data_IF_623510508218
#
_entry.id   IF_623510508218
#
_cell.length_a   1.000
_cell.length_b   1.000
_cell.length_c   1.000
_cell.angle_alpha   90.00
_cell.angle_beta   90.00
_cell.angle_gamma   90.00
#
_symmetry.space_group_name_H-M   'P 1'
#
loop_
_entity.id
_entity.type
_entity.pdbx_description
1 polymer ?
#
# COMPACT_ATOMS: atom_id res chain seq x y z
N UNK A 1 25.45 -1.11 7.07
CA UNK A 1 24.89 -2.17 7.58
C UNK A 1 24.15 -3.08 6.88
N UNK A 2 24.20 -4.22 7.09
CA UNK A 2 23.56 -5.60 6.41
C UNK A 2 22.04 -5.85 6.96
N UNK A 3 21.03 -6.21 5.96
CA UNK A 3 19.64 -5.79 6.37
C UNK A 3 19.01 -7.54 6.06
N UNK A 4 18.87 -8.39 6.75
CA UNK A 4 18.60 -10.05 6.48
C UNK A 4 17.19 -9.86 7.02
N UNK A 5 16.63 -10.93 6.31
CA UNK A 5 15.20 -11.71 6.80
C UNK A 5 15.52 -12.55 8.01
N UNK A 6 15.16 -12.79 9.15
CA UNK A 6 15.39 -13.42 9.90
C UNK A 6 14.72 -14.89 9.27
N UNK A 7 15.37 -16.05 9.77
CA UNK A 7 15.31 -17.34 9.30
C UNK A 7 13.53 -18.02 10.36
N UNK A 8 12.91 -18.64 9.31
CA UNK A 8 11.62 -19.02 9.73
C UNK A 8 10.68 -18.38 9.80
N UNK A 9 10.90 -17.01 9.31
CA UNK A 9 9.78 -15.72 9.52
C UNK A 9 9.55 -15.82 8.26
N UNK A 10 7.94 -16.07 7.35
CA UNK A 10 7.68 -15.37 6.76
C UNK A 10 7.37 -14.60 6.34
N UNK A 11 8.59 -13.37 5.71
CA UNK A 11 8.25 -12.38 5.64
C UNK A 11 7.42 -11.96 4.25
N UNK A 12 6.86 -11.05 3.94
CA UNK A 12 5.59 -11.19 3.45
C UNK A 12 6.55 -10.58 1.89
N UNK A 13 7.43 -10.38 1.95
CA UNK A 13 8.16 -10.61 0.69
C UNK A 13 8.37 -11.29 -0.73
N UNK A 14 7.48 -12.53 0.20
CA UNK A 14 7.73 -14.18 -0.30
C UNK A 14 6.37 -14.20 -1.01
N UNK A 15 5.31 -13.24 -0.74
CA UNK A 15 4.59 -13.02 -1.16
C UNK A 15 4.52 -12.43 -2.52
N UNK A 16 3.25 -12.08 -4.14
CA UNK A 16 3.32 -11.46 -4.85
C UNK A 16 3.01 -10.24 -4.42
N UNK A 17 4.27 -9.43 -4.75
CA UNK A 17 4.25 -7.98 -4.26
C UNK A 17 3.12 -6.88 -5.41
N UNK A 18 2.57 -6.17 -5.07
CA UNK A 18 1.81 -5.18 -6.01
C UNK A 18 1.14 -6.13 -7.51
N UNK A 19 0.25 -7.24 -6.55
CA UNK A 19 -0.53 -8.07 -7.36
C UNK A 19 -2.01 -7.70 -6.47
N UNK A 20 -2.96 -7.52 -7.13
CA UNK A 20 -4.55 -6.66 -6.29
C UNK A 20 -5.19 -8.45 -6.21
N UNK A 21 -5.68 -8.28 -5.09
CA UNK A 21 -6.88 -9.73 -4.57
C UNK A 21 -8.17 -8.77 -3.74
N UNK A 22 -8.73 -9.87 -4.01
CA UNK A 22 -10.33 -9.04 -3.55
C UNK A 22 -11.30 -10.03 -3.75
N UNK A 23 -12.44 -9.86 -2.88
CA UNK A 23 -13.96 -11.10 -3.40
C UNK A 23 -14.63 -10.03 -3.74
N UNK A 24 -14.34 -8.23 -3.43
CA UNK A 24 -15.54 -7.60 -4.26
C UNK A 24 -14.47 -6.49 -5.52
N UNK A 25 -14.03 -6.82 -6.11
CA UNK A 25 -13.01 -5.91 -7.12
C UNK A 25 -13.57 -4.84 -7.40
N UNK A 26 -14.51 -4.20 -7.23
CA UNK A 26 -15.29 -2.99 -7.80
C UNK A 26 -15.26 -2.06 -6.32
N UNK A 27 -15.50 -2.34 -5.41
CA UNK A 27 -15.47 -2.17 -3.28
C UNK A 27 -14.55 -2.38 -3.11
N UNK A 28 -13.38 -3.49 -2.49
CA UNK A 28 -12.11 -2.96 -2.69
C UNK A 28 -11.52 -4.18 -2.79
N UNK A 29 -9.92 -3.95 -3.10
CA UNK A 29 -8.81 -4.17 -3.62
C UNK A 29 -7.55 -4.13 -2.47
N UNK A 30 -7.02 -5.62 -2.31
CA UNK A 30 -5.92 -5.35 -1.86
C UNK A 30 -4.29 -6.23 -2.70
N UNK A 31 -3.46 -5.06 -2.08
CA UNK A 31 -2.10 -5.42 -2.45
C UNK A 31 -0.96 -5.37 -1.58
N UNK A 32 -0.08 -6.01 -1.70
CA UNK A 32 1.08 -5.67 -0.67
C UNK A 32 2.42 -4.95 -1.60
N UNK A 33 2.47 -3.83 -0.46
CA UNK A 33 3.58 -2.76 -1.53
C UNK A 33 4.93 -3.33 0.11
N UNK A 34 5.94 -3.22 -0.38
CA UNK A 34 6.81 -3.32 0.75
C UNK A 34 6.28 -4.46 1.75
N UNK A 35 5.90 -5.54 1.25
CA UNK A 35 5.92 -6.80 2.28
C UNK A 35 4.37 -5.92 3.48
N UNK A 36 3.67 -4.94 2.93
CA UNK A 36 2.50 -4.46 3.81
C UNK A 36 1.59 -4.28 2.89
N UNK A 37 0.33 -4.33 3.40
CA UNK A 37 -1.16 -4.48 2.98
C UNK A 37 -1.45 -2.89 2.39
N UNK A 38 -1.73 -2.59 1.20
CA UNK A 38 -2.21 -1.84 0.89
C UNK A 38 -3.70 -1.99 0.31
N UNK A 39 -4.82 -0.71 0.51
CA UNK A 39 -5.89 -1.36 0.04
C UNK A 39 -6.49 -0.22 -0.55
N UNK A 40 -7.04 -0.27 -1.99
CA UNK A 40 -7.79 0.75 -2.84
C UNK A 40 -9.04 -0.15 -2.26
N UNK A 41 -9.97 1.03 -2.07
CA UNK A 41 -11.30 1.18 -1.38
C UNK A 41 -11.96 2.57 -1.78
N UNK A 42 -13.85 2.61 -1.80
CA UNK A 42 -14.73 3.01 -2.10
C UNK A 42 -14.27 3.88 -0.76
N UNK A 43 -14.93 5.26 -0.83
CA UNK A 43 -15.19 6.34 0.31
C UNK A 43 -16.99 6.47 0.27
N UNK A 44 -17.13 7.08 1.33
CA UNK A 44 -18.31 7.35 1.69
C UNK A 44 -19.18 8.15 0.23
N UNK A 45 -18.48 9.47 -0.02
CA UNK A 45 -18.64 10.19 -1.25
C UNK A 45 -18.72 9.26 -2.70
N UNK A 46 -18.35 8.13 -3.07
CA UNK A 46 -18.36 7.36 -3.91
C UNK A 46 -17.20 7.67 -4.89
N UNK A 47 -16.20 8.27 -4.37
CA UNK A 47 -14.79 8.22 -4.81
C UNK A 47 -13.82 7.34 -4.13
N UNK A 48 -12.68 6.79 -4.59
CA UNK A 48 -11.82 6.30 -4.73
C UNK A 48 -10.64 6.89 -3.76
N UNK A 49 -10.18 5.98 -2.69
CA UNK A 49 -9.07 5.95 -2.19
C UNK A 49 -7.92 5.22 -1.89
N UNK A 50 -6.93 4.97 -1.47
CA UNK A 50 -5.64 4.36 -1.11
C UNK A 50 -5.69 4.30 0.92
N UNK A 51 -5.24 3.02 1.31
CA UNK A 51 -4.91 3.06 2.55
C UNK A 51 -3.90 2.54 2.68
N UNK A 52 -2.70 2.81 3.56
CA UNK A 52 -1.58 2.14 3.50
C UNK A 52 -0.89 2.54 4.20
N UNK A 53 -0.28 1.82 5.85
CA UNK A 53 0.10 2.25 6.97
C UNK A 53 -0.46 3.30 7.52
N UNK A 54 -1.37 3.46 7.71
CA UNK A 54 -2.41 4.66 8.22
C UNK A 54 -2.42 5.73 7.95
N UNK A 55 -1.85 6.16 6.42
CA UNK A 55 -1.88 7.33 5.66
C UNK A 55 -3.43 7.18 4.39
N UNK A 56 -3.74 8.20 4.06
CA UNK A 56 -4.81 7.61 2.63
C UNK A 56 -4.32 9.05 1.76
N UNK A 57 -4.41 8.08 0.72
CA UNK A 57 -4.71 9.01 -0.90
C UNK A 57 -5.70 8.96 -1.17
N UNK A 58 -6.78 10.06 -1.94
CA UNK A 58 -7.81 10.09 -2.24
C UNK A 58 -7.93 11.21 -3.33
N UNK A 59 -9.27 10.93 -4.11
CA UNK A 59 -9.91 11.45 -4.91
C UNK A 59 -9.44 10.78 -6.45
N UNK A 60 -9.62 10.00 -6.13
CA UNK A 60 -9.32 8.67 -7.26
C UNK A 60 -11.01 8.86 -8.01
N UNK A 61 -11.12 8.79 -9.50
CA UNK A 61 -12.33 8.65 -10.00
C UNK A 61 -13.05 7.56 -10.30
N UNK A 62 -11.98 6.48 -10.12
CA UNK A 62 -12.35 4.76 -10.71
C UNK A 62 -11.14 4.42 -9.54
N UNK A 63 -11.63 2.74 -8.79
CA UNK A 63 -10.13 2.15 -8.64
C UNK A 63 -9.16 2.03 -9.42
N UNK A 64 -9.87 2.17 -10.36
CA UNK A 64 -8.12 1.58 -11.82
C UNK A 64 -7.38 2.56 -11.48
N UNK A 65 -7.55 3.91 -11.65
CA UNK A 65 -7.03 5.42 -11.13
C UNK A 65 -6.09 5.39 -9.83
N UNK A 66 -6.93 4.82 -8.47
CA UNK A 66 -6.18 4.29 -7.36
C UNK A 66 -5.05 3.45 -7.40
N UNK A 67 -5.48 2.39 -7.89
CA UNK A 67 -4.37 0.99 -8.65
C UNK A 67 -3.03 1.63 -9.17
N UNK A 68 -3.21 2.93 -9.89
CA UNK A 68 -2.11 3.20 -11.00
C UNK A 68 -1.71 4.30 -10.31
N UNK A 69 -1.87 4.80 -8.98
CA UNK A 69 -0.81 5.84 -8.51
C UNK A 69 -0.53 4.83 -7.30
N UNK A 70 -0.84 4.22 -6.85
CA UNK A 70 -0.50 3.16 -5.81
C UNK A 70 1.16 2.97 -5.74
N UNK A 71 1.67 2.34 -6.91
CA UNK A 71 3.13 2.17 -6.43
C UNK A 71 4.11 4.12 -6.02
N UNK A 72 3.35 4.60 -6.55
CA UNK A 72 4.18 6.44 -5.92
C UNK A 72 3.46 7.01 -4.65
N UNK A 73 1.45 6.67 -4.91
CA UNK A 73 1.97 6.55 -3.14
C UNK A 73 2.92 5.68 -1.94
N UNK A 74 2.94 4.72 -2.32
CA UNK A 74 3.63 4.08 -1.15
C UNK A 74 4.82 4.37 -1.38
N UNK A 75 5.35 5.07 -2.30
CA UNK A 75 6.67 5.62 -2.15
C UNK A 75 6.78 6.91 -1.33
N UNK A 76 5.89 7.84 -1.49
CA UNK A 76 5.82 8.87 -0.71
C UNK A 76 5.42 8.69 0.74
N UNK A 77 4.62 7.71 0.82
CA UNK A 77 4.13 7.39 2.57
C UNK A 77 5.93 6.63 2.61
N UNK A 78 6.51 5.59 2.40
CA UNK A 78 7.76 5.37 2.79
C UNK A 78 9.17 6.68 3.22
N UNK A 79 8.59 7.38 2.15
CA UNK A 79 9.54 8.53 2.28
C UNK A 79 9.34 9.32 3.54
N UNK A 80 8.01 9.76 3.47
CA UNK A 80 7.46 10.40 4.55
C UNK A 80 7.77 9.46 6.22
N UNK A 81 7.68 8.53 6.23
CA UNK A 81 8.04 7.31 7.45
C UNK A 81 9.48 7.62 8.02
N UNK A 82 10.37 7.39 6.79
CA UNK A 82 12.08 7.52 6.59
C UNK A 82 12.32 8.87 7.34
N UNK A 83 11.24 9.99 6.76
CA UNK A 83 11.97 11.51 7.32
C UNK A 83 11.94 11.71 8.89
N UNK A 84 10.90 10.75 9.28
CA UNK A 84 10.37 11.19 10.81
C UNK A 84 11.75 10.24 11.63
N UNK A 85 12.60 9.15 11.19
CA UNK A 85 13.64 8.77 11.73
C UNK A 85 14.45 9.78 11.71
N UNK A 86 15.52 10.39 12.90
CA UNK A 86 16.01 11.72 12.84
C UNK A 86 17.94 10.92 12.89
N UNK A 87 18.70 11.44 12.48
CA UNK A 87 19.84 11.25 12.36
C UNK A 87 20.07 12.16 14.46
N UNK A 88 20.42 10.74 14.83
CA UNK A 88 21.39 11.52 16.81
C UNK A 88 22.40 11.94 16.57
#
# INVERSE_FOLDING_TARGET
>A
MQIKVREGYVFPLNRPQQVWWGDSPEVMQVALYAGQEMMAITDDAGAFELDYLGHIGSGFASIEDAKAAAPEFARAVLERLRNLIQDV
#
